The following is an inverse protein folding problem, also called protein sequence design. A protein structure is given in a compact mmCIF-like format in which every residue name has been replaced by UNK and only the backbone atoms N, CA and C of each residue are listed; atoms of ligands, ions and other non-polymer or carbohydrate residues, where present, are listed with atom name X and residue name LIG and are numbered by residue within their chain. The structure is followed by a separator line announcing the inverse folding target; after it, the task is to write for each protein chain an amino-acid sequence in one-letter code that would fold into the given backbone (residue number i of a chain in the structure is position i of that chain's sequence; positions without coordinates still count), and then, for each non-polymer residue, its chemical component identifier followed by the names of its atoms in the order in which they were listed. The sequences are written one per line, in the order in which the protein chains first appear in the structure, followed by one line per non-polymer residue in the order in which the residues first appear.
data_IF_195538168466
#
_entry.id   IF_195538168466
#
_cell.length_a   1.000
_cell.length_b   1.000
_cell.length_c   1.000
_cell.angle_alpha   90.00
_cell.angle_beta   90.00
_cell.angle_gamma   90.00
#
_symmetry.space_group_name_H-M   'P 1'
#
loop_
_entity.id
_entity.type
_entity.pdbx_description
1 polymer ?
#
# COMPACT_ATOMS: atom_id res chain seq x y z
N UNK A 1 -11.37 6.66 -4.79
CA UNK A 1 -12.68 5.81 -5.82
C UNK A 1 -12.71 4.39 -5.81
N UNK A 2 -14.03 3.78 -6.28
CA UNK A 2 -14.27 2.03 -6.37
C UNK A 2 -14.53 1.69 -7.83
N UNK A 3 -14.09 1.06 -8.32
CA UNK A 3 -14.87 0.80 -9.84
C UNK A 3 -15.03 -0.89 -9.58
N UNK A 4 -16.14 -1.15 -9.89
CA UNK A 4 -16.98 -2.56 -10.04
C UNK A 4 -15.82 -3.13 -11.36
N UNK A 5 -15.49 -4.19 -11.19
CA UNK A 5 -15.15 -4.63 -12.82
C UNK A 5 -15.96 -5.57 -13.23
N UNK A 6 -15.40 -6.08 -14.24
CA UNK A 6 -16.92 -7.05 -15.14
C UNK A 6 -17.09 -8.26 -14.51
N UNK A 7 -16.29 -8.91 -13.87
CA UNK A 7 -16.06 -9.97 -12.99
C UNK A 7 -16.87 -10.09 -11.67
N UNK A 8 -17.12 -8.57 -11.29
CA UNK A 8 -18.02 -8.71 -10.08
C UNK A 8 -17.44 -8.00 -8.92
N UNK A 9 -15.98 -8.04 -9.19
CA UNK A 9 -14.97 -7.68 -8.21
C UNK A 9 -14.94 -6.06 -7.66
N UNK A 10 -14.77 -5.65 -6.48
CA UNK A 10 -14.43 -4.00 -6.50
C UNK A 10 -13.22 -3.82 -6.59
N UNK A 11 -12.23 -2.78 -7.34
CA UNK A 11 -11.20 -2.42 -7.12
C UNK A 11 -10.72 -1.08 -6.89
N UNK A 12 -9.42 -0.92 -6.15
CA UNK A 12 -9.54 0.35 -5.52
C UNK A 12 -9.06 1.24 -7.01
N UNK A 13 -9.25 2.47 -7.03
CA UNK A 13 -8.60 3.16 -8.03
C UNK A 13 -7.96 4.74 -7.50
N UNK A 14 -7.96 4.96 -6.45
CA UNK A 14 -6.92 6.06 -5.67
C UNK A 14 -6.14 5.67 -6.18
N UNK A 15 -4.63 6.50 -5.48
CA UNK A 15 -3.62 7.18 -6.04
C UNK A 15 -2.49 6.24 -5.26
N UNK A 16 -2.86 5.84 -3.82
CA UNK A 16 -2.41 5.22 -2.98
C UNK A 16 -2.45 3.69 -2.91
N UNK A 17 -3.13 3.52 -3.96
CA UNK A 17 -3.77 1.67 -4.36
C UNK A 17 -2.37 1.10 -4.72
N UNK A 18 -1.96 -0.11 -4.21
CA UNK A 18 -0.45 -0.47 -4.46
C UNK A 18 -0.62 -1.35 -6.14
N UNK A 19 0.62 -0.60 -6.73
CA UNK A 19 1.00 -0.86 -7.80
C UNK A 19 1.57 -2.39 -8.14
N UNK A 20 1.85 -2.60 -9.36
CA UNK A 20 2.46 -3.65 -9.53
C UNK A 20 3.40 -4.07 -9.76
N UNK A 21 4.48 -2.57 -9.94
CA UNK A 21 6.10 -2.64 -9.99
C UNK A 21 6.54 -0.94 -9.38
N UNK A 22 5.94 0.10 -9.66
CA UNK A 22 5.87 1.24 -8.85
C UNK A 22 4.42 2.02 -8.74
N UNK A 23 4.33 2.52 -7.65
CA UNK A 23 3.41 3.07 -7.17
C UNK A 23 3.82 4.75 -6.25
N UNK A 24 2.34 5.02 -5.18
CA UNK A 24 2.68 6.31 -4.77
C UNK A 24 3.87 5.70 -3.70
N UNK A 25 3.56 5.03 -3.00
CA UNK A 25 4.34 4.01 -1.67
C UNK A 25 6.07 4.26 -2.15
N UNK A 26 6.12 3.61 -3.28
CA UNK A 26 7.79 3.60 -3.71
C UNK A 26 8.42 5.11 -3.60
N UNK A 27 7.62 6.52 -3.64
CA UNK A 27 8.03 7.37 -3.08
C UNK A 27 8.43 7.69 -2.04
N UNK A 28 7.58 7.29 -0.91
CA UNK A 28 7.92 6.90 0.44
C UNK A 28 9.28 6.35 0.54
N UNK A 29 8.70 5.15 0.08
CA UNK A 29 10.60 4.31 0.02
C UNK A 29 11.79 5.13 -0.43
N UNK A 30 11.60 5.77 -1.50
CA UNK A 30 12.35 6.89 -2.21
C UNK A 30 12.92 7.58 -0.61
N UNK A 31 12.19 8.34 -0.19
CA UNK A 31 12.38 9.57 0.85
C UNK A 31 12.63 8.75 2.17
N UNK A 32 12.34 7.18 2.75
CA UNK A 32 12.72 6.48 3.78
C UNK A 32 14.26 6.03 3.06
N UNK A 33 14.65 6.18 2.29
CA UNK A 33 15.96 5.65 1.79
C UNK A 33 17.34 6.41 2.00
N UNK A 34 16.56 8.14 1.75
CA UNK A 34 17.30 9.24 1.96
C UNK A 34 17.41 9.74 3.69
N UNK A 35 16.46 9.58 4.21
CA UNK A 35 16.56 9.58 5.60
C UNK A 35 17.61 8.36 6.35
N UNK A 36 17.55 7.27 5.88
CA UNK A 36 18.29 6.37 6.53
C UNK A 36 19.54 6.71 5.83
N UNK A 37 19.76 7.03 4.85
CA UNK A 37 20.94 7.80 4.06
C UNK A 37 21.73 8.74 5.22
N UNK A 38 20.59 9.87 5.70
CA UNK A 38 20.94 10.73 6.41
C UNK A 38 21.28 10.21 7.54
N UNK A 39 20.74 9.33 8.29
CA UNK A 39 20.91 8.71 9.83
C UNK A 39 22.32 7.69 9.66
N UNK A 40 22.60 6.94 8.55
CA UNK A 40 23.78 6.45 8.70
C UNK A 40 24.76 6.92 8.66
N UNK A 41 25.18 7.74 7.71
CA UNK A 41 26.10 8.69 7.00
C UNK A 41 26.67 9.45 8.81
N UNK A 42 25.65 9.97 9.52
CA UNK A 42 26.03 10.69 10.58
C UNK A 42 26.41 9.66 11.91
N UNK A 43 26.33 8.33 11.37
CA UNK A 43 26.96 7.44 12.88
C UNK A 43 28.00 7.04 12.54
N UNK A 44 28.74 7.72 11.23
CA UNK A 44 30.25 7.71 10.66
C UNK A 44 30.43 6.45 10.51
N UNK A 45 29.65 5.10 10.02
CA UNK A 45 30.02 4.16 9.36
C UNK A 45 30.63 4.17 7.79
N UNK A 46 31.74 3.13 7.80
CA UNK A 46 32.15 3.65 6.40
C UNK A 46 30.97 2.50 5.39
N UNK A 47 31.02 3.24 3.89
CA UNK A 47 29.85 2.97 3.09
C UNK A 47 29.40 1.36 2.47
N UNK A 48 30.66 0.55 2.78
CA UNK A 48 29.77 -1.51 2.25
C UNK A 48 29.16 -1.52 3.76
N UNK A 49 29.50 -1.29 5.32
CA UNK A 49 28.74 -0.93 6.33
C UNK A 49 27.37 -1.03 6.16
N UNK A 50 27.33 0.97 5.95
CA UNK A 50 26.27 1.12 5.86
C UNK A 50 25.21 1.11 4.55
N UNK A 51 25.77 0.60 3.75
CA UNK A 51 25.10 -0.07 2.81
C UNK A 51 24.14 -1.81 2.84
N UNK A 52 24.58 -2.51 3.59
CA UNK A 52 24.24 -3.68 4.02
C UNK A 52 23.64 -3.32 5.18
N UNK A 53 23.29 -2.63 5.80
CA UNK A 53 22.90 -2.26 6.80
C UNK A 53 21.62 -1.74 6.74
N UNK A 54 21.46 -0.41 5.54
CA UNK A 54 20.48 0.18 4.79
C UNK A 54 19.54 -1.07 4.03
N UNK A 55 20.30 -1.87 3.39
CA UNK A 55 19.75 -3.02 2.70
C UNK A 55 18.98 -3.52 3.57
N UNK A 56 19.99 -4.17 4.80
CA UNK A 56 18.85 -5.07 5.53
C UNK A 56 17.24 -4.53 6.42
N UNK A 57 17.56 -3.48 6.75
CA UNK A 57 16.20 -2.24 7.22
C UNK A 57 15.23 -2.41 6.14
N UNK A 58 15.34 -2.40 4.49
CA UNK A 58 14.41 -2.41 4.04
C UNK A 58 14.16 -3.63 3.40
N UNK A 59 14.53 -4.70 3.81
CA UNK A 59 14.44 -6.20 3.33
C UNK A 59 13.71 -6.78 4.54
N UNK A 60 13.68 -5.77 5.93
CA UNK A 60 13.15 -6.31 7.40
C UNK A 60 11.84 -6.29 7.39
N UNK A 61 11.94 -4.44 6.77
CA UNK A 61 10.58 -3.77 6.90
C UNK A 61 9.65 -4.44 5.81
N UNK A 62 10.12 -4.58 4.86
CA UNK A 62 9.08 -5.39 3.73
C UNK A 62 8.52 -6.89 4.18
N UNK A 63 9.55 -7.32 4.74
CA UNK A 63 9.47 -8.84 5.43
C UNK A 63 8.48 -8.78 6.58
N UNK A 64 8.51 -7.76 7.67
CA UNK A 64 7.26 -7.18 8.42
C UNK A 64 5.35 -6.75 8.08
N UNK A 65 6.01 -5.91 6.50
CA UNK A 65 4.60 -5.55 6.16
C UNK A 65 4.02 -6.89 5.31
N UNK A 66 4.92 -7.88 5.23
CA UNK A 66 4.65 -9.34 4.35
C UNK A 66 3.45 -9.99 5.59
N UNK A 67 4.56 -9.82 7.16
CA UNK A 67 3.36 -10.28 7.95
C UNK A 67 2.30 -9.89 8.76
N UNK A 68 2.02 -8.44 8.43
CA UNK A 68 0.98 -8.08 8.78
C UNK A 68 -0.07 -7.91 8.20
N UNK A 69 0.14 -8.80 6.74
CA UNK A 69 -0.54 -9.41 5.47
C UNK A 69 -1.03 -7.90 4.95
N UNK A 70 -0.27 -6.83 4.49
CA UNK A 70 -0.54 -5.70 3.07
C UNK A 70 -0.44 -6.75 2.51
N UNK A 71 -1.66 -6.68 1.45
CA UNK A 71 -1.49 -7.45 0.15
C UNK A 71 -0.92 -6.42 -1.23
N UNK A 72 0.06 -7.19 -1.16
CA UNK A 72 1.52 -6.43 -2.42
C UNK A 72 1.76 -7.64 -3.17
N UNK A 73 2.12 -6.96 -4.36
CA UNK A 73 2.40 -8.09 -5.00
C UNK A 73 4.35 -8.21 -5.02
N UNK A 74 5.20 -9.24 -5.06
CA UNK A 74 6.18 -9.69 -4.55
C UNK A 74 6.91 -8.46 -5.89
N UNK A 75 6.45 -8.30 -6.43
CA UNK A 75 7.55 -6.94 -7.38
C UNK A 75 7.58 -5.98 -7.50
N UNK A 76 6.51 -5.71 -6.72
CA UNK A 76 6.26 -3.97 -5.89
C UNK A 76 6.88 -4.23 -4.76
N UNK A 77 7.09 -4.78 -3.84
CA UNK A 77 7.93 -5.51 -2.81
C UNK A 77 9.16 -5.28 -2.69
N UNK A 78 10.12 -5.72 -3.84
CA UNK A 78 11.18 -5.81 -4.42
C UNK A 78 11.88 -4.31 -4.79
N UNK A 79 10.63 -3.86 -5.81
CA UNK A 79 10.85 -2.89 -6.41
C UNK A 79 11.13 -1.27 -5.18
N UNK A 80 10.56 -1.84 -4.15
CA UNK A 80 10.57 -0.93 -2.80
C UNK A 80 12.01 -0.63 -2.27
N UNK A 81 12.42 -2.13 -2.31
CA UNK A 81 13.91 -2.34 -1.67
C UNK A 81 14.36 -1.16 -2.53
N UNK A 82 14.51 -1.44 -3.69
CA UNK A 82 15.00 -0.91 -5.15
C UNK A 82 15.09 0.56 -4.75
N UNK A 83 13.97 1.20 -4.52
CA UNK A 83 13.40 2.92 -4.38
C UNK A 83 14.24 3.13 -3.37
N UNK A 84 14.49 2.69 -1.77
CA UNK A 84 15.58 2.37 -1.10
C UNK A 84 16.40 2.77 -1.42
N UNK A 85 17.22 2.30 -1.72
CA UNK A 85 18.53 1.67 -1.90
C UNK A 85 19.31 2.98 -2.99
N UNK A 86 18.42 3.04 -3.72
CA UNK A 86 18.46 4.04 -5.25
C UNK A 86 18.31 5.65 -4.51
N UNK A 87 18.31 5.66 -3.70
CA UNK A 87 17.86 6.98 -3.13
C UNK A 87 19.18 6.90 -2.02
N UNK A 88 19.40 6.12 -0.91
CA UNK A 88 20.18 5.88 0.20
C UNK A 88 21.61 5.93 -0.57
N UNK A 89 21.77 5.79 -1.77
CA UNK A 89 23.19 5.70 -2.49
C UNK A 89 23.47 7.13 -2.29
N UNK A 90 23.28 7.90 -3.60
CA UNK A 90 23.55 9.34 -3.82
C UNK A 90 23.74 9.68 -2.00
N UNK A 91 22.35 9.94 -1.70
CA UNK A 91 22.40 11.00 -0.42
C UNK A 91 23.85 10.65 0.58
N UNK A 92 23.73 9.10 0.98
CA UNK A 92 24.91 8.84 1.87
C UNK A 92 26.21 9.66 1.46
N UNK A 93 26.77 9.93 0.07
CA UNK A 93 27.58 10.49 -0.26
C UNK A 93 27.36 12.00 -0.34
N UNK A 94 26.39 12.34 -0.56
CA UNK A 94 26.61 13.98 -0.61
C UNK A 94 26.03 14.72 0.41
N UNK A 95 25.65 13.77 1.66
CA UNK A 95 25.63 14.13 2.82
C UNK A 95 26.84 14.54 3.81
N UNK A 96 28.23 14.08 3.16
CA UNK A 96 29.21 14.16 3.80
C UNK A 96 30.08 15.34 3.16
N UNK A 97 29.68 16.21 2.38
CA UNK A 97 30.17 17.34 2.33
C UNK A 97 29.21 18.75 2.97
N UNK A 98 27.99 18.37 3.48
CA UNK A 98 26.96 19.55 3.77
C UNK A 98 28.00 19.93 5.24
N UNK A 99 27.86 21.19 5.12
CA UNK A 99 27.85 22.44 6.89
C UNK A 99 27.09 21.04 7.96
N UNK A 100 27.40 21.26 9.07
CA UNK A 100 26.19 20.43 10.31
C UNK A 100 24.72 21.50 10.44
N UNK A 101 24.42 22.92 9.95
CA UNK A 101 23.38 23.44 9.66
C UNK A 101 22.50 22.74 8.39
N UNK A 102 23.66 22.61 7.85
CA UNK A 102 22.42 22.19 6.13
C UNK A 102 22.38 20.63 6.30
N UNK A 103 23.49 19.79 7.22
CA UNK A 103 22.52 18.76 7.17
C UNK A 103 21.69 18.83 8.06
N UNK A 104 21.23 19.33 9.28
CA UNK A 104 20.35 19.06 10.02
C UNK A 104 18.87 19.79 9.26
N UNK A 105 19.62 20.68 8.45
CA UNK A 105 17.76 21.51 7.93
C UNK A 105 17.75 20.39 6.64
N UNK A 106 18.34 19.70 5.85
CA UNK A 106 18.05 19.18 4.71
C UNK A 106 17.64 17.51 5.57
N UNK A 107 18.10 16.93 6.57
CA UNK A 107 17.67 16.10 6.64
C UNK A 107 16.07 16.04 7.69
N UNK A 108 15.70 17.22 8.48
CA UNK A 108 14.55 17.54 9.03
C UNK A 108 13.56 18.16 7.93
N UNK A 109 13.81 18.53 6.70
CA UNK A 109 13.09 18.19 5.97
C UNK A 109 12.82 17.34 5.28
N UNK A 110 13.58 16.45 4.69
CA UNK A 110 13.64 15.00 3.86
C UNK A 110 12.62 14.30 4.83
N UNK A 111 12.38 13.94 6.20
CA UNK A 111 12.24 13.28 7.18
C UNK A 111 11.07 13.95 7.47
N UNK A 112 10.75 14.97 7.69
CA UNK A 112 9.14 15.66 7.31
C UNK A 112 8.34 15.14 6.81
N UNK A 113 8.83 16.10 5.22
CA UNK A 113 7.96 15.05 4.19
C UNK A 113 7.74 13.70 4.10
N UNK A 114 8.80 13.09 4.34
CA UNK A 114 8.38 11.39 4.97
C UNK A 114 7.55 11.03 5.63
N UNK A 115 7.33 11.48 6.79
CA UNK A 115 6.45 11.24 7.93
C UNK A 115 4.75 11.96 7.30
N UNK A 116 5.15 13.10 6.19
CA UNK A 116 3.67 13.71 6.45
C UNK A 116 3.38 12.58 5.03
N UNK A 117 3.93 11.93 3.90
CA UNK A 117 3.46 11.08 2.99
C UNK A 117 3.32 10.23 3.47
N UNK A 118 4.19 9.63 4.47
CA UNK A 118 3.48 7.81 5.10
C UNK A 118 2.13 8.48 5.50
N UNK A 119 2.08 9.26 6.91
CA UNK A 119 0.93 8.88 7.21
C UNK A 119 -0.08 9.44 6.27
N UNK A 120 -0.30 10.06 5.27
CA UNK A 120 -1.43 10.49 4.51
C UNK A 120 -1.91 9.65 4.20
N UNK A 121 -0.68 8.47 3.03
CA UNK A 121 -1.05 7.46 2.56
C UNK A 121 -1.77 6.39 3.18
N UNK A 122 -1.26 6.56 4.65
CA UNK A 122 -1.57 4.61 5.66
C UNK A 122 -2.91 5.57 5.91
N UNK A 123 -3.67 7.01 6.26
CA UNK A 123 -4.58 7.14 6.57
C UNK A 123 -5.92 7.10 5.30
N UNK A 124 -5.54 7.57 4.25
CA UNK A 124 -6.18 7.08 3.05
C UNK A 124 -6.46 6.26 2.78
N UNK A 125 -5.29 4.61 2.71
CA UNK A 125 -5.30 3.37 2.71
C UNK A 125 -6.61 3.00 3.67
N UNK A 126 -6.01 3.41 4.79
CA UNK A 126 -7.35 3.10 5.87
C UNK A 126 -9.08 3.09 5.58
N UNK A 127 -8.69 4.48 5.14
CA UNK A 127 -10.23 5.16 4.71
C UNK A 127 -11.07 4.14 3.56
N UNK A 128 -10.21 3.95 2.63
CA UNK A 128 -10.13 2.98 1.52
C UNK A 128 -10.85 1.59 1.50
N UNK A 129 -10.07 1.25 2.47
CA UNK A 129 -10.41 -0.22 2.52
C UNK A 129 -12.00 0.04 3.65
N UNK A 130 -11.94 0.57 4.55
CA UNK A 130 -13.37 0.99 5.08
C UNK A 130 -15.30 0.63 4.90
N UNK A 131 -14.21 1.71 2.68
CA UNK A 131 -15.39 2.01 2.54
C UNK A 131 -15.45 0.80 1.65
N UNK A 132 -14.27 -0.12 0.98
CA UNK A 132 -14.40 -1.36 0.20
C UNK A 132 -15.66 -2.25 0.82
N UNK A 133 -15.32 -2.60 2.65
CA UNK A 133 -16.11 -3.64 3.17
C UNK A 133 -17.19 -3.37 3.51
N UNK A 134 -17.16 -1.83 3.79
CA UNK A 134 -18.82 -1.02 4.06
C UNK A 134 -19.62 -1.19 1.96
N UNK A 135 -18.97 -1.05 1.18
CA UNK A 135 -19.57 -1.65 -0.21
C UNK A 135 -19.76 -3.08 -0.37
N UNK A 136 -18.97 -3.94 0.20
CA UNK A 136 -18.72 -5.26 0.48
C UNK A 136 -20.30 -5.92 0.85
N UNK A 137 -20.02 -5.63 1.95
CA UNK A 137 -21.02 -5.82 2.92
C UNK A 137 -22.60 -5.58 2.49
N UNK A 138 -22.72 -4.23 2.12
CA UNK A 138 -23.92 -3.78 1.13
C UNK A 138 -24.39 -4.75 0.16
N UNK A 139 -23.62 -4.97 -0.75
CA UNK A 139 -23.87 -5.63 -1.87
C UNK A 139 -24.09 -6.90 -1.59
N UNK A 140 -23.44 -8.15 -0.68
CA UNK A 140 -23.88 -8.87 0.18
C UNK A 140 -25.32 -9.23 0.69
N UNK A 141 -25.78 -8.23 1.67
CA UNK A 141 -26.29 -8.69 1.80
C UNK A 141 -28.07 -8.30 0.77
N UNK A 142 -28.05 -6.86 -0.28
CA UNK A 142 -28.90 -7.08 -1.01
C UNK A 142 -28.84 -8.30 -2.26
N UNK A 143 -27.75 -9.04 -2.46
CA UNK A 143 -27.85 -10.07 -3.45
C UNK A 143 -28.40 -11.57 -2.25
N UNK A 144 -28.62 -11.57 -0.85
CA UNK A 144 -28.93 -12.23 -0.06
C UNK A 144 -30.53 -12.07 -0.24
N UNK A 145 -31.07 -10.68 -0.11
CA UNK A 145 -32.08 -10.55 -0.04
C UNK A 145 -33.05 -10.54 -1.46
N UNK A 146 -32.36 -10.59 -2.63
CA UNK A 146 -32.71 -10.87 -3.99
C UNK A 146 -33.17 -12.18 -3.96
N UNK A 147 -32.00 -12.91 -3.59
CA UNK A 147 -32.10 -14.67 -3.45
C UNK A 147 -33.41 -15.33 -2.91
N UNK A 148 -33.62 -14.40 -1.59
CA UNK A 148 -35.03 -14.69 -0.50
C UNK A 148 -35.90 -14.56 -1.28
N UNK A 149 -36.05 -13.72 -2.04
CA UNK A 149 -37.07 -12.65 -2.77
C UNK A 149 -37.91 -13.79 -3.78
N UNK A 150 -36.16 -14.34 -4.87
CA UNK A 150 -36.63 -15.45 -5.82
C UNK A 150 -37.06 -16.93 -4.90
N UNK A 151 -36.58 -17.34 -4.12
CA UNK A 151 -36.78 -18.88 -3.07
C UNK A 151 -38.42 -18.60 -2.84
N UNK A 152 -38.83 -17.49 -2.18
CA UNK A 152 -40.63 -17.33 -2.04
C UNK A 152 -41.37 -16.76 -2.85
N UNK A 153 -41.10 -16.32 -3.84
CA UNK A 153 -42.18 -16.37 -5.25
C UNK A 153 -41.99 -17.77 -5.69
N UNK A 154 -40.88 -18.43 -6.27
CA UNK A 154 -40.44 -20.24 -6.60
C UNK A 154 -41.59 -20.79 -5.62
N UNK A 155 -41.38 -20.77 -4.57
CA UNK A 155 -42.12 -21.43 -3.54
C UNK A 155 -43.81 -20.99 -3.25
N UNK A 156 -44.13 -19.42 -3.93
CA UNK A 156 -45.90 -18.96 -4.00
C UNK A 156 -46.06 -19.94 -5.30
N UNK A 157 -45.02 -19.95 -6.29
CA UNK A 157 -46.04 -20.22 -7.58
C UNK A 157 -46.07 -21.51 -7.29
N UNK A 158 -45.38 -22.47 -6.69
CA UNK A 158 -45.63 -23.84 -6.92
C UNK A 158 -46.90 -24.43 -5.85
N UNK A 159 -46.91 -23.21 -5.28
CA UNK A 159 -48.48 -23.63 -3.75
C UNK A 159 -49.54 -23.36 -5.63
N UNK A 160 -49.54 -22.56 -5.80
CA UNK A 160 -50.34 -22.17 -6.97
C UNK A 160 -50.42 -22.88 -8.24
N UNK A 161 -49.65 -24.18 -8.36
CA UNK A 161 -50.32 -24.91 -9.15
C UNK A 161 -49.36 -25.00 -10.55
N UNK A 162 -48.64 -23.41 -10.52
CA UNK A 162 -48.19 -22.63 -12.03
C UNK A 162 -46.81 -23.78 -12.07
N UNK A 163 -46.92 -24.65 -13.22
CA UNK A 163 -45.16 -25.10 -13.35
C UNK A 163 -44.32 -24.12 -14.49
N UNK A 164 -43.47 -23.80 -13.89
CA UNK A 164 -42.87 -23.12 -14.56
C UNK A 164 -41.71 -23.91 -15.65
N UNK A 165 -42.21 -24.38 -16.84
CA UNK A 165 -41.66 -24.97 -17.74
C UNK A 165 -39.61 -24.48 -17.93
N UNK A 166 -39.07 -24.48 -17.88
CA UNK A 166 -37.80 -23.93 -17.88
C UNK A 166 -37.44 -23.59 -19.27
N UNK A 167 -37.43 -22.07 -19.17
CA UNK A 167 -37.17 -21.87 -21.22
C UNK A 167 -35.37 -21.78 -20.85
#
# INVERSE_FOLDING_TARGET
MMRLTRDGKFERTDIWREGKWIDLWSVVHLLSGASVGFSIAWLGFGFAASAVIAFLLFVAYELWEAMVKIHETPQNRSMDVVAGMVSFVPVFFLVQGLSQPDFILAFGLVLTVNIVLATFGWLASRKAEEFEQRLRSEFLAQRERLRERRVRLRTAMKRRGVSIRDR
#
